data_IF_152227239958
#
_entry.id   IF_152227239958
#
_cell.length_a   1.000
_cell.length_b   1.000
_cell.length_c   1.000
_cell.angle_alpha   90.00
_cell.angle_beta   90.00
_cell.angle_gamma   90.00
#
_symmetry.space_group_name_H-M   'P 1'
#
loop_
_entity.id
_entity.type
_entity.pdbx_description
1 polymer ?
#
# COMPACT_ATOMS: atom_id res chain seq x y z
N UNK A 1 -13.56 7.48 -14.94
CA UNK A 1 -13.57 8.05 -16.41
C UNK A 1 -12.45 7.59 -17.29
N UNK A 2 -11.25 7.43 -16.22
CA UNK A 2 -9.88 7.32 -16.83
C UNK A 2 -9.58 6.22 -18.17
N UNK A 3 -10.87 5.19 -17.83
CA UNK A 3 -10.53 4.06 -19.10
C UNK A 3 -11.46 4.17 -20.64
N UNK A 4 -12.61 5.00 -19.84
CA UNK A 4 -13.59 5.16 -21.06
C UNK A 4 -12.72 6.29 -21.78
N UNK A 5 -12.00 7.32 -21.28
CA UNK A 5 -11.36 8.12 -22.09
C UNK A 5 -10.15 7.45 -22.87
N UNK A 6 -9.31 6.45 -22.89
CA UNK A 6 -8.08 5.11 -23.22
C UNK A 6 -9.06 5.21 -24.42
N UNK A 7 -9.90 4.21 -23.76
CA UNK A 7 -10.95 3.41 -24.95
C UNK A 7 -11.64 4.26 -26.20
N UNK A 8 -12.01 5.70 -25.97
CA UNK A 8 -12.14 6.84 -26.90
C UNK A 8 -11.03 7.42 -27.51
N UNK A 9 -9.85 7.37 -26.94
CA UNK A 9 -8.94 7.91 -27.49
C UNK A 9 -8.56 6.90 -28.97
N UNK A 10 -8.09 5.53 -28.37
CA UNK A 10 -8.12 4.55 -29.16
C UNK A 10 -8.91 4.20 -30.56
N UNK A 11 -10.49 4.43 -30.16
CA UNK A 11 -10.90 4.14 -31.15
C UNK A 11 -10.61 5.43 -32.23
N UNK A 12 -10.67 6.59 -31.98
CA UNK A 12 -10.94 7.62 -32.22
C UNK A 12 -9.32 7.51 -33.30
N UNK A 13 -8.15 7.24 -32.78
CA UNK A 13 -7.14 6.95 -33.56
C UNK A 13 -7.00 5.87 -34.88
N UNK A 14 -7.77 4.80 -34.61
CA UNK A 14 -8.45 3.64 -35.25
C UNK A 14 -9.35 4.06 -36.66
N UNK A 15 -10.06 5.00 -36.48
CA UNK A 15 -11.23 5.80 -37.08
C UNK A 15 -10.54 6.46 -38.11
N UNK A 16 -10.47 7.51 -37.35
CA UNK A 16 -9.43 8.68 -37.98
C UNK A 16 -8.06 8.81 -38.62
N UNK A 17 -7.55 8.10 -38.69
CA UNK A 17 -6.23 7.81 -39.05
C UNK A 17 -6.13 6.44 -40.42
N UNK A 18 -6.09 6.82 -41.60
CA UNK A 18 -5.56 6.22 -42.72
C UNK A 18 -3.77 5.79 -42.19
N UNK A 19 -3.54 4.28 -42.18
CA UNK A 19 -2.72 3.77 -41.76
C UNK A 19 -1.60 4.29 -43.39
N UNK A 20 -0.80 5.61 -43.58
CA UNK A 20 -0.54 5.81 -44.46
C UNK A 20 0.96 6.07 -43.87
N UNK A 21 2.33 5.93 -44.61
CA UNK A 21 3.63 6.37 -44.22
C UNK A 21 3.54 8.05 -44.13
N UNK A 22 2.78 8.67 -44.66
CA UNK A 22 2.57 9.86 -44.56
C UNK A 22 2.05 10.65 -43.37
N UNK A 23 1.47 9.92 -42.60
CA UNK A 23 0.98 10.08 -41.22
C UNK A 23 1.83 9.39 -39.97
N UNK A 24 2.81 8.92 -40.59
CA UNK A 24 3.80 7.89 -39.32
C UNK A 24 3.69 8.72 -38.25
N UNK A 25 4.48 9.76 -38.46
CA UNK A 25 4.84 10.36 -36.89
C UNK A 25 3.36 11.15 -36.08
N UNK A 26 2.41 11.15 -37.13
CA UNK A 26 0.95 11.22 -36.24
C UNK A 26 0.60 10.07 -35.34
N UNK A 27 0.50 8.95 -36.04
CA UNK A 27 0.48 7.55 -34.79
C UNK A 27 1.29 7.46 -34.42
N UNK A 28 2.85 8.07 -34.16
CA UNK A 28 3.67 7.76 -33.24
C UNK A 28 3.38 8.48 -31.63
N UNK A 29 2.49 9.84 -32.40
CA UNK A 29 2.43 10.79 -31.17
C UNK A 29 1.32 10.56 -30.16
N UNK A 30 0.20 9.49 -31.13
CA UNK A 30 -1.27 9.49 -30.55
C UNK A 30 -0.63 7.87 -29.71
N UNK A 31 0.33 7.23 -30.08
CA UNK A 31 1.02 5.97 -29.73
C UNK A 31 1.40 6.22 -28.15
N UNK A 32 2.39 7.45 -28.19
CA UNK A 32 3.00 7.92 -27.12
C UNK A 32 1.95 8.34 -26.10
N UNK A 33 0.83 9.08 -26.84
CA UNK A 33 -0.45 9.66 -25.45
C UNK A 33 -0.98 8.85 -24.95
N UNK A 34 -1.54 7.45 -25.43
CA UNK A 34 -1.89 6.73 -24.92
C UNK A 34 -1.56 5.68 -24.28
N UNK A 35 -0.39 5.32 -24.65
CA UNK A 35 1.26 4.77 -23.58
C UNK A 35 1.34 5.77 -22.41
N UNK A 36 1.03 7.12 -22.20
CA UNK A 36 0.93 8.09 -21.54
C UNK A 36 -0.26 7.92 -20.33
N UNK A 37 -1.39 7.82 -20.79
CA UNK A 37 -2.55 7.88 -20.17
C UNK A 37 -2.74 6.83 -19.59
N UNK A 38 -2.88 5.35 -20.00
CA UNK A 38 -2.77 4.05 -20.28
C UNK A 38 -1.68 3.65 -18.82
N UNK A 39 -0.47 4.47 -19.16
CA UNK A 39 0.35 3.87 -18.14
C UNK A 39 -0.20 4.81 -16.92
N UNK A 40 -0.29 6.32 -16.81
CA UNK A 40 -1.16 6.82 -15.37
C UNK A 40 -1.89 6.53 -14.47
N UNK A 41 -2.89 5.51 -15.51
CA UNK A 41 -4.15 4.64 -15.08
C UNK A 41 -3.51 3.26 -14.37
N UNK A 42 -2.77 2.73 -14.78
CA UNK A 42 -1.94 1.71 -14.49
C UNK A 42 -1.32 1.61 -13.49
N UNK A 43 -0.30 2.93 -13.12
CA UNK A 43 -0.30 3.27 -12.02
C UNK A 43 -1.11 3.89 -10.73
N UNK A 44 -1.77 4.18 -10.96
CA UNK A 44 -2.99 4.85 -10.10
C UNK A 44 -3.87 3.35 -9.11
N UNK A 45 -3.92 2.83 -10.45
CA UNK A 45 -4.39 1.02 -9.94
C UNK A 45 -3.45 0.62 -9.35
N UNK A 46 -1.83 0.04 -9.35
CA UNK A 46 -1.16 -0.62 -8.52
C UNK A 46 -0.58 0.25 -7.97
N UNK A 47 -0.13 1.43 -7.78
CA UNK A 47 0.64 2.11 -6.79
C UNK A 47 -0.40 1.33 -5.11
N UNK A 48 0.88 0.79 -4.40
CA UNK A 48 0.69 0.50 -3.21
C UNK A 48 0.94 1.85 -2.46
N UNK A 49 0.42 2.44 -1.95
CA UNK A 49 0.48 3.89 -0.86
C UNK A 49 0.62 3.50 0.49
N UNK A 50 1.60 2.70 1.16
CA UNK A 50 1.69 2.42 2.64
C UNK A 50 2.75 3.39 3.42
N UNK A 51 2.90 2.87 4.64
CA UNK A 51 3.84 4.08 5.53
C UNK A 51 4.22 3.30 6.48
N UNK A 52 5.42 3.63 7.02
CA UNK A 52 6.61 2.79 7.90
C UNK A 52 6.08 4.34 8.76
N UNK A 53 6.28 3.52 10.63
CA UNK A 53 6.17 4.48 11.03
C UNK A 53 7.54 3.91 12.29
N UNK A 54 8.22 4.59 12.69
CA UNK A 54 9.15 4.26 13.06
C UNK A 54 9.52 4.97 14.62
N UNK A 55 10.11 4.77 15.88
CA UNK A 55 10.05 5.32 16.86
C UNK A 55 11.84 5.72 16.92
N UNK A 56 12.43 6.80 17.65
CA UNK A 56 13.46 6.83 17.45
C UNK A 56 14.78 5.76 18.27
N UNK A 57 15.17 5.18 17.23
CA UNK A 57 16.29 4.10 17.98
C UNK A 57 15.31 2.62 17.45
N UNK A 58 14.22 2.76 17.08
CA UNK A 58 13.69 1.33 16.63
C UNK A 58 14.49 1.02 15.56
N UNK A 59 14.57 0.23 15.06
CA UNK A 59 14.79 -0.84 13.86
C UNK A 59 13.12 -1.59 13.41
N UNK A 60 12.87 -1.29 12.30
CA UNK A 60 11.60 -1.78 11.48
C UNK A 60 11.97 -2.32 10.26
N UNK A 61 11.17 -3.20 9.64
CA UNK A 61 11.46 -3.80 8.61
C UNK A 61 10.35 -4.57 7.72
N UNK A 62 9.51 -3.44 8.10
CA UNK A 62 7.84 -3.67 6.73
C UNK A 62 7.17 -2.68 7.28
N UNK A 63 6.51 -2.69 5.95
CA UNK A 63 5.60 -1.38 5.95
C UNK A 63 3.79 -1.46 5.49
N UNK A 64 3.40 -0.24 5.76
CA UNK A 64 1.72 -1.20 6.43
C UNK A 64 0.87 -0.38 5.71
N UNK A 65 -0.70 -0.76 5.37
CA UNK A 65 -1.40 -0.28 4.89
C UNK A 65 -1.90 0.85 5.42
N UNK A 66 -2.02 2.20 4.93
CA UNK A 66 -3.42 3.07 5.66
C UNK A 66 -4.90 2.05 5.46
N UNK A 67 -5.40 1.26 5.06
CA UNK A 67 -6.88 0.91 4.54
C UNK A 67 -7.33 -0.39 4.45
N UNK A 68 -5.88 -1.59 4.49
CA UNK A 68 -6.24 -2.98 4.79
C UNK A 68 -5.71 -3.48 5.80
N UNK A 69 -6.82 -4.53 6.31
CA UNK A 69 -6.02 -5.29 7.37
C UNK A 69 -6.48 -5.97 7.89
N UNK A 70 -5.32 -6.79 8.44
CA UNK A 70 -4.83 -8.37 8.60
C UNK A 70 -5.25 -8.62 9.66
N UNK A 71 -5.85 -10.45 10.16
CA UNK A 71 -6.06 -10.76 11.15
C UNK A 71 -4.11 -11.52 11.24
N UNK A 72 -3.55 -10.88 12.72
CA UNK A 72 -2.05 -11.27 12.47
C UNK A 72 -1.98 -12.54 13.75
N UNK A 73 -1.94 -13.58 13.08
CA UNK A 73 -2.10 -14.96 14.49
C UNK A 73 0.12 -14.93 14.34
N UNK A 74 0.36 -14.87 15.43
CA UNK A 74 1.66 -14.34 16.07
C UNK A 74 2.06 -15.94 16.46
N UNK A 75 3.62 -16.64 16.26
CA UNK A 75 3.84 -17.53 17.30
C UNK A 75 4.75 -16.67 17.97
N UNK A 76 4.76 -16.76 19.01
CA UNK A 76 6.06 -15.70 19.82
C UNK A 76 6.95 -17.11 20.90
N UNK A 77 6.77 -18.22 20.68
CA UNK A 77 7.48 -19.14 21.38
C UNK A 77 9.23 -19.03 20.96
N UNK A 78 9.41 -18.28 19.93
CA UNK A 78 10.82 -18.55 20.06
C UNK A 78 11.12 -16.84 20.80
N UNK A 79 12.23 -16.46 21.41
CA UNK A 79 12.43 -15.54 21.90
C UNK A 79 13.17 -14.49 21.33
N UNK A 80 13.80 -14.86 19.97
CA UNK A 80 14.63 -13.95 18.91
C UNK A 80 13.53 -13.44 17.83
N UNK A 81 12.54 -14.23 17.80
CA UNK A 81 11.79 -14.26 16.90
C UNK A 81 10.48 -14.20 17.01
N UNK A 82 9.54 -13.51 16.38
CA UNK A 82 8.27 -13.81 15.84
C UNK A 82 8.11 -14.64 15.04
N UNK A 83 6.85 -15.58 14.41
CA UNK A 83 6.59 -16.13 13.08
C UNK A 83 5.40 -15.26 13.09
N UNK A 84 5.13 -15.25 12.09
CA UNK A 84 3.53 -14.15 11.76
C UNK A 84 3.06 -14.63 10.28
N UNK A 85 2.25 -15.16 10.69
CA UNK A 85 0.56 -15.27 9.58
C UNK A 85 -0.11 -14.15 9.88
N UNK A 86 -0.33 -13.99 8.07
CA UNK A 86 -0.80 -12.71 7.63
C UNK A 86 -2.12 -13.31 7.08
N UNK A 87 -3.96 -13.29 7.95
CA UNK A 87 -4.78 -13.15 6.97
C UNK A 87 -5.51 -11.62 6.60
N UNK A 88 -5.30 -11.87 5.35
CA UNK A 88 -6.10 -10.63 4.97
C UNK A 88 -7.42 -10.88 5.26
N UNK A 89 -7.99 -9.16 5.10
CA UNK A 89 -9.24 -8.57 5.51
C UNK A 89 -10.08 -9.67 4.63
N UNK A 90 -10.08 -9.63 3.30
CA UNK A 90 -10.99 -10.28 1.70
C UNK A 90 -10.71 -11.54 1.93
N UNK A 91 -9.69 -12.13 3.06
CA UNK A 91 -10.00 -13.60 3.24
C UNK A 91 -10.77 -13.82 4.28
N UNK A 92 -10.81 -12.93 5.41
CA UNK A 92 -11.89 -12.63 6.91
C UNK A 92 -13.08 -12.58 6.32
N UNK A 93 -13.43 -11.48 5.17
CA UNK A 93 -14.60 -11.43 4.56
C UNK A 93 -15.34 -12.57 4.27
N UNK A 94 -14.33 -13.41 3.55
CA UNK A 94 -15.69 -15.10 3.41
C UNK A 94 -16.22 -15.72 4.49
N UNK A 95 -15.82 -15.49 5.75
CA UNK A 95 -16.38 -16.65 6.62
C UNK A 95 -16.14 -18.10 6.55
N UNK A 96 -14.81 -18.08 6.79
CA UNK A 96 -14.43 -20.11 6.15
C UNK A 96 -13.52 -20.11 7.20
N UNK A 97 -12.71 -21.21 7.18
CA UNK A 97 -11.83 -21.99 7.42
C UNK A 97 -10.32 -21.63 7.19
N UNK A 98 -9.36 -20.96 7.61
CA UNK A 98 -8.20 -20.55 6.71
C UNK A 98 -6.89 -21.40 7.39
N UNK A 99 -6.43 -22.19 6.99
CA UNK A 99 -4.90 -23.24 7.67
C UNK A 99 -4.06 -22.07 7.43
N UNK A 100 -3.13 -22.63 8.65
CA UNK A 100 -2.07 -21.73 9.75
C UNK A 100 -0.89 -22.74 8.16
N UNK A 101 -0.32 -22.13 7.80
CA UNK A 101 0.54 -23.41 6.47
C UNK A 101 1.73 -23.43 7.89
N UNK A 102 2.53 -24.66 7.77
CA UNK A 102 3.34 -25.49 8.29
C UNK A 102 2.83 -25.51 9.51
N UNK A 103 1.75 -25.60 10.32
CA UNK A 103 1.21 -25.58 11.82
C UNK A 103 -0.06 -26.80 11.43
N UNK A 104 -0.63 -27.30 12.97
CA UNK A 104 -1.76 -28.33 12.35
C UNK A 104 -2.74 -27.02 12.74
N UNK A 105 -2.41 -25.90 12.87
CA UNK A 105 -3.46 -25.18 13.16
C UNK A 105 -4.50 -24.47 11.98
N UNK A 106 -5.86 -24.49 12.20
CA UNK A 106 -6.71 -23.71 11.28
C UNK A 106 -7.71 -22.39 12.46
N UNK A 107 -7.91 -21.26 11.48
CA UNK A 107 -9.04 -20.15 12.04
C UNK A 107 -9.71 -20.53 11.46
N UNK A 108 -10.94 -21.03 12.04
CA UNK A 108 -12.35 -20.51 11.41
C UNK A 108 -12.76 -19.01 11.98
N UNK A 109 -13.41 -18.48 10.64
CA UNK A 109 -14.14 -17.12 10.76
C UNK A 109 -15.51 -17.17 11.46
N UNK A 110 -15.50 -16.89 12.01
CA UNK A 110 -17.41 -17.00 12.30
C UNK A 110 -17.71 -16.17 12.26
N UNK A 111 -17.53 -14.62 12.40
CA UNK A 111 -18.06 -13.68 11.80
C UNK A 111 -16.95 -12.42 11.76
N UNK A 112 -17.08 -11.58 10.26
CA UNK A 112 -16.42 -10.44 10.13
C UNK A 112 -17.31 -9.39 9.55
N UNK A 113 -16.87 -8.43 10.55
CA UNK A 113 -17.61 -6.80 10.02
C UNK A 113 -16.11 -5.62 9.62
N UNK A 114 -16.44 -5.37 8.28
CA UNK A 114 -15.66 -4.40 7.60
C UNK A 114 -15.49 -2.96 8.90
N UNK A 115 -16.62 -2.66 9.63
CA UNK A 115 -16.56 -1.82 10.39
C UNK A 115 -17.77 -2.67 11.46
N UNK A 116 -17.54 -1.70 12.82
CA UNK A 116 -18.28 -2.32 14.12
C UNK A 116 -18.06 -1.04 15.11
N UNK A 117 -19.44 -1.07 16.12
CA UNK A 117 -19.36 -0.47 17.47
C UNK A 117 -19.26 -1.75 18.39
N UNK A 118 -18.25 -1.18 19.18
CA UNK A 118 -17.87 -2.24 20.56
C UNK A 118 -18.39 -1.20 21.57
N UNK A 119 -19.38 -1.67 22.54
CA UNK A 119 -19.92 -1.41 23.64
C UNK A 119 -19.72 -2.57 24.71
N UNK A 120 -19.90 -2.36 25.90
CA UNK A 120 -19.85 -3.41 27.15
C UNK A 120 -21.09 -3.70 26.91
N UNK A 121 -21.11 -5.27 27.34
CA UNK A 121 -22.20 -5.57 27.06
C UNK A 121 -23.19 -5.13 28.33
N UNK A 122 -24.38 -5.17 28.66
CA UNK A 122 -25.09 -4.68 29.69
C UNK A 122 -26.87 -5.58 29.82
N UNK A 123 -27.19 -5.72 31.12
CA UNK A 123 -28.06 -6.35 31.56
C UNK A 123 -29.74 -6.51 30.35
N UNK A 124 -30.00 -7.97 30.05
CA UNK A 124 -30.56 -7.70 28.51
C UNK A 124 -30.41 -8.11 27.25
N UNK A 125 -28.97 -7.72 26.95
CA UNK A 125 -28.28 -8.13 25.85
C UNK A 125 -28.20 -9.45 25.34
N UNK A 126 -28.22 -9.35 24.47
CA UNK A 126 -28.00 -11.12 23.97
C UNK A 126 -26.27 -11.42 24.50
N UNK A 127 -25.85 -12.67 24.61
CA UNK A 127 -25.06 -13.24 24.40
C UNK A 127 -24.01 -13.10 23.67
N UNK A 128 -22.55 -12.36 23.64
CA UNK A 128 -21.70 -12.23 22.67
C UNK A 128 -20.96 -13.60 22.41
N UNK A 129 -20.62 -13.67 20.82
CA UNK A 129 -20.10 -15.21 20.25
C UNK A 129 -18.94 -15.39 21.18
N UNK A 130 -18.18 -14.53 21.44
CA UNK A 130 -16.87 -14.97 21.94
C UNK A 130 -17.06 -15.40 23.14
N UNK A 131 -16.27 -16.59 23.52
CA UNK A 131 -16.12 -16.93 24.59
C UNK A 131 -14.67 -17.69 25.42
N UNK A 132 -13.72 -16.30 24.28
CA UNK A 132 -12.36 -15.94 25.41
C UNK A 132 -12.16 -14.82 25.30
N UNK A 133 -11.28 -14.68 26.24
CA UNK A 133 -10.83 -13.26 26.27
C UNK A 133 -10.99 -11.61 26.84
N UNK A 134 -11.12 -11.08 26.18
CA UNK A 134 -11.92 -9.65 26.58
C UNK A 134 -13.10 -9.65 25.64
N UNK A 135 -13.40 -10.23 24.49
CA UNK A 135 -14.42 -10.11 24.05
C UNK A 135 -16.08 -10.93 24.75
N UNK A 136 -15.73 -11.92 25.86
CA UNK A 136 -16.61 -11.90 26.63
C UNK A 136 -17.86 -11.20 27.15
N UNK A 137 -17.29 -9.71 27.49
CA UNK A 137 -17.82 -8.87 27.84
C UNK A 137 -18.61 -8.01 26.96
N UNK A 138 -18.15 -8.02 25.86
CA UNK A 138 -18.51 -6.97 24.24
C UNK A 138 -19.40 -7.23 23.60
N UNK A 139 -20.16 -6.32 23.26
CA UNK A 139 -21.23 -6.35 22.26
C UNK A 139 -21.03 -5.46 21.10
N UNK A 140 -21.02 -6.66 20.12
CA UNK A 140 -20.80 -5.63 18.75
C UNK A 140 -21.79 -5.77 17.84
N UNK A 141 -21.95 -4.59 17.07
CA UNK A 141 -22.86 -4.05 16.32
C UNK A 141 -22.26 -3.69 14.74
N UNK A 142 -22.55 -4.42 13.94
CA UNK A 142 -21.71 -4.16 12.35
C UNK A 142 -22.29 -2.98 12.05
N UNK A 143 -21.62 -2.01 11.55
CA UNK A 143 -21.65 -0.77 10.73
C UNK A 143 -21.64 -0.58 9.43
N UNK A 144 -22.34 -0.02 8.63
CA UNK A 144 -21.69 0.55 7.22
C UNK A 144 -20.48 0.79 7.02
N UNK A 145 -19.56 0.55 6.10
CA UNK A 145 -18.09 0.96 5.82
C UNK A 145 -18.11 2.54 5.71
N UNK A 146 -17.31 2.86 6.56
CA UNK A 146 -16.93 4.55 6.15
C UNK A 146 -16.14 4.50 4.60
N UNK A 147 -16.60 5.73 4.30
CA UNK A 147 -16.21 6.07 2.56
C UNK A 147 -15.41 7.35 2.73
N UNK A 148 -15.34 7.86 3.93
CA UNK A 148 -15.08 9.22 3.71
C UNK A 148 -13.05 8.99 4.28
N UNK A 149 -12.12 9.79 3.84
CA UNK A 149 -10.68 9.58 3.65
C UNK A 149 -10.49 9.77 4.74
N UNK A 150 -10.81 10.91 5.83
CA UNK A 150 -10.56 10.96 7.96
C UNK A 150 -10.97 9.93 8.45
N UNK A 151 -11.89 8.97 8.17
CA UNK A 151 -12.29 8.09 8.82
C UNK A 151 -12.10 6.92 8.89
N UNK A 152 -11.44 5.89 10.13
CA UNK A 152 -11.22 4.88 9.99
C UNK A 152 -12.26 3.37 10.27
N UNK A 153 -12.48 2.43 9.37
CA UNK A 153 -13.25 1.60 9.78
C UNK A 153 -12.66 0.99 10.81
N UNK A 154 -13.41 0.66 11.98
CA UNK A 154 -12.79 -0.57 13.04
C UNK A 154 -13.11 -1.72 12.68
N UNK A 155 -12.35 -2.49 11.97
CA UNK A 155 -13.05 -3.49 11.65
C UNK A 155 -12.63 -4.42 12.74
N UNK A 156 -13.47 -5.73 12.66
CA UNK A 156 -13.78 -6.36 13.71
C UNK A 156 -14.10 -8.05 13.05
N UNK A 157 -13.71 -8.84 13.98
CA UNK A 157 -14.14 -10.54 13.65
C UNK A 157 -14.05 -11.23 14.98
N UNK A 158 -14.78 -12.15 14.89
CA UNK A 158 -15.00 -13.02 15.86
C UNK A 158 -13.79 -14.44 14.82
N UNK A 159 -13.19 -14.69 15.80
CA UNK A 159 -12.41 -16.11 15.07
C UNK A 159 -12.45 -16.90 16.23
N UNK A 160 -12.23 -18.01 15.72
CA UNK A 160 -12.12 -19.81 16.53
C UNK A 160 -11.21 -20.61 16.00
N UNK A 161 -10.27 -20.33 16.50
CA UNK A 161 -8.33 -21.16 16.38
C UNK A 161 -8.97 -22.51 16.80
N UNK A 162 -8.75 -23.59 15.99
CA UNK A 162 -8.94 -24.74 15.73
C UNK A 162 -7.82 -25.76 15.85
N UNK A 163 -7.36 -27.27 16.33
CA UNK A 163 -6.38 -27.98 16.21
C UNK A 163 -6.91 -29.45 16.03
N UNK A 164 -6.57 -30.39 15.65
CA UNK A 164 -6.93 -31.64 15.93
C UNK A 164 -8.56 -31.93 15.90
N UNK A 165 -9.41 -30.87 15.35
CA UNK A 165 -10.86 -30.75 15.67
C UNK A 165 -11.41 -30.13 16.85
N UNK A 166 -10.37 -29.77 18.04
CA UNK A 166 -10.75 -29.01 18.87
C UNK A 166 -10.15 -27.67 18.68
N UNK A 167 -12.04 -27.29 20.02
CA UNK A 167 -11.57 -25.51 19.45
C UNK A 167 -10.71 -24.45 20.88
N UNK A 168 -10.16 -23.73 20.67
CA UNK A 168 -9.19 -22.91 21.53
C UNK A 168 -10.21 -22.04 22.08
N UNK A 169 -11.72 -21.73 21.96
CA UNK A 169 -12.77 -20.81 21.68
C UNK A 169 -12.32 -19.69 20.97
N UNK A 170 -13.81 -18.76 20.99
CA UNK A 170 -13.72 -18.04 20.08
C UNK A 170 -13.28 -16.55 20.55
N UNK A 171 -12.40 -15.90 20.09
CA UNK A 171 -12.19 -14.42 19.97
C UNK A 171 -12.53 -13.57 19.61
N UNK A 172 -13.08 -12.27 20.14
CA UNK A 172 -13.38 -11.35 19.61
C UNK A 172 -11.80 -10.17 18.89
N UNK A 173 -11.45 -10.32 18.13
CA UNK A 173 -10.45 -9.44 17.12
C UNK A 173 -10.68 -8.16 17.06
N UNK A 174 -9.93 -6.59 16.85
CA UNK A 174 -10.63 -5.37 16.80
C UNK A 174 -9.59 -4.68 16.71
N UNK A 175 -9.65 -3.88 15.51
CA UNK A 175 -8.72 -2.53 15.52
C UNK A 175 -8.34 -1.80 16.69
N UNK A 176 -9.67 -1.72 17.91
CA UNK A 176 -10.57 -1.20 18.78
C UNK A 176 -9.99 -2.08 19.80
N UNK A 177 -9.22 -2.96 19.80
CA UNK A 177 -8.47 -3.75 21.24
C UNK A 177 -7.33 -4.13 20.52
N UNK A 178 -6.25 -3.48 21.14
CA UNK A 178 -4.71 -2.84 21.48
C UNK A 178 -4.06 -4.36 21.80
N UNK A 179 -4.85 -4.78 22.82
CA UNK A 179 -4.21 -5.94 23.77
C UNK A 179 -4.28 -7.24 23.21
N UNK A 180 -2.79 -7.80 22.57
CA UNK A 180 -2.54 -9.11 22.33
C UNK A 180 -3.76 -10.39 22.66
N UNK A 181 -4.61 -10.59 22.39
CA UNK A 181 -5.22 -12.15 22.75
C UNK A 181 -4.48 -13.47 22.67
N UNK A 182 -4.33 -14.13 23.43
CA UNK A 182 -3.91 -15.14 23.23
C UNK A 182 -4.04 -16.88 23.50
N UNK A 183 -3.67 -17.73 22.93
CA UNK A 183 -3.51 -18.93 23.35
C UNK A 183 -2.75 -20.00 23.48
N UNK A 184 -2.36 -21.21 24.17
CA UNK A 184 -1.33 -22.16 24.34
C UNK A 184 -1.84 -23.48 23.51
N UNK A 185 -0.80 -24.02 22.56
CA UNK A 185 -1.06 -25.23 21.89
C UNK A 185 0.40 -25.41 21.76
N UNK A 186 -0.01 -27.16 22.47
CA UNK A 186 1.81 -27.80 22.42
C UNK A 186 2.82 -27.18 22.26
N UNK A 187 2.85 -26.23 23.75
CA UNK A 187 3.92 -25.28 24.33
C UNK A 187 4.43 -24.26 23.20
N UNK A 188 3.72 -23.97 22.51
CA UNK A 188 3.55 -22.93 21.68
C UNK A 188 2.48 -21.60 21.94
N UNK A 189 2.62 -20.60 22.11
CA UNK A 189 2.34 -19.51 22.33
C UNK A 189 1.93 -18.50 21.24
N UNK A 190 0.68 -18.52 20.73
CA UNK A 190 0.38 -17.50 19.68
C UNK A 190 -0.99 -16.89 20.50
N UNK A 191 -0.35 -15.27 19.39
CA UNK A 191 -1.13 -14.15 19.56
C UNK A 191 -2.30 -13.71 18.62
N UNK A 192 -3.37 -13.37 18.71
CA UNK A 192 -4.48 -13.01 17.92
C UNK A 192 -4.86 -11.81 18.11
N UNK A 193 -4.55 -10.72 16.48
CA UNK A 193 -4.81 -9.43 16.81
C UNK A 193 -5.07 -8.94 15.20
N UNK A 194 -6.13 -8.30 14.91
CA UNK A 194 -6.16 -7.24 14.05
C UNK A 194 -5.50 -5.89 13.81
N UNK A 195 -4.57 -5.94 12.69
CA UNK A 195 -3.68 -4.36 12.59
C UNK A 195 -4.02 -4.12 11.31
N UNK A 196 -3.28 -3.36 10.54
CA UNK A 196 -2.86 -2.78 9.17
C UNK A 196 -2.24 -3.94 8.78
N UNK A 197 -2.27 -4.03 7.30
CA UNK A 197 -1.81 -5.47 6.68
C UNK A 197 -0.12 -4.48 6.78
N UNK A 198 0.55 -5.53 6.65
CA UNK A 198 2.21 -5.73 6.73
C UNK A 198 2.78 -6.20 5.71
N UNK A 199 3.74 -5.46 4.95
CA UNK A 199 4.48 -5.92 4.08
C UNK A 199 5.70 -5.74 4.24
N UNK A 200 6.29 -7.33 4.80
CA UNK A 200 7.95 -7.28 4.88
C UNK A 200 8.91 -6.97 4.02
N UNK A 201 10.30 -6.39 4.32
CA UNK A 201 10.78 -6.03 3.09
C UNK A 201 12.40 -7.01 3.77
N UNK A 202 13.06 -7.07 2.55
CA UNK A 202 14.60 -8.08 2.59
C UNK A 202 15.26 -7.22 3.28
N UNK A 203 15.05 -5.71 3.83
CA UNK A 203 15.91 -4.60 4.57
C UNK A 203 15.12 -4.44 5.71
N UNK A 204 15.81 -3.39 6.37
CA UNK A 204 15.52 -2.96 8.01
C UNK A 204 16.30 -1.75 7.68
N UNK A 205 15.45 -0.81 8.70
CA UNK A 205 15.55 0.75 8.71
C UNK A 205 15.39 1.41 10.57
N UNK A 206 16.57 1.75 10.63
CA UNK A 206 16.36 2.12 12.14
C UNK A 206 16.26 3.77 11.68
N UNK A 207 15.43 4.20 12.96
CA UNK A 207 15.58 5.57 13.04
C UNK A 207 16.66 6.06 13.75
N UNK A 208 17.69 6.50 13.48
CA UNK A 208 18.71 7.45 14.32
C UNK A 208 18.23 9.13 14.91
N UNK A 209 17.85 9.81 14.39
CA UNK A 209 17.32 10.99 14.79
C UNK A 209 16.07 11.47 13.93
N UNK A 210 15.16 12.11 14.68
CA UNK A 210 14.22 12.86 13.77
C UNK A 210 14.27 14.32 13.91
N UNK A 211 14.29 15.30 13.52
CA UNK A 211 14.59 16.54 13.78
C UNK A 211 13.12 17.51 12.77
N UNK A 212 12.71 18.05 13.55
CA UNK A 212 11.78 19.31 13.29
C UNK A 212 12.20 20.68 13.17
N UNK A 213 11.69 21.63 12.43
CA UNK A 213 12.01 23.30 12.59
C UNK A 213 10.33 23.59 12.56
N UNK A 214 10.10 24.71 13.23
CA UNK A 214 8.95 25.53 12.78
C UNK A 214 8.86 26.45 12.73
N UNK A 215 7.95 27.22 12.27
CA UNK A 215 8.02 28.88 11.66
C UNK A 215 8.05 29.46 12.97
N UNK A 216 8.54 30.88 13.11
CA UNK A 216 8.80 31.58 14.65
C UNK A 216 7.35 31.66 15.03
N UNK A 217 7.12 31.72 16.18
CA UNK A 217 5.85 32.11 16.90
C UNK A 217 4.73 30.94 16.05
N UNK A 218 5.18 30.14 15.99
CA UNK A 218 3.82 29.12 15.36
C UNK A 218 4.73 27.51 15.89
N UNK A 219 3.26 26.71 16.19
CA UNK A 219 3.96 24.98 16.39
C UNK A 219 3.67 24.67 15.20
N UNK A 220 3.54 25.23 13.78
CA UNK A 220 3.52 25.31 12.35
C UNK A 220 4.94 24.27 12.22
N UNK A 221 5.24 23.19 11.50
CA UNK A 221 6.57 22.46 11.03
C UNK A 221 6.28 23.29 9.44
N UNK A 222 7.69 23.50 9.44
CA UNK A 222 8.30 24.22 8.19
C UNK A 222 8.98 23.16 7.85
N UNK A 223 10.27 22.16 8.29
CA UNK A 223 10.78 21.40 7.89
C UNK A 223 11.22 20.42 8.75
N UNK A 224 10.89 19.03 8.32
CA UNK A 224 11.44 18.21 9.18
C UNK A 224 11.87 16.97 8.72
N UNK A 225 12.62 15.78 9.19
CA UNK A 225 13.94 15.34 9.07
C UNK A 225 14.28 14.15 9.46
N UNK A 226 14.46 12.62 9.33
CA UNK A 226 14.76 11.79 9.69
C UNK A 226 15.82 11.09 8.72
N UNK A 227 17.34 11.19 10.16
CA UNK A 227 18.48 10.62 10.08
C UNK A 227 17.95 9.43 9.88
N UNK A 228 18.23 7.89 8.89
CA UNK A 228 17.94 6.30 9.50
C UNK A 228 18.95 6.03 9.09
N UNK A 229 19.19 4.74 9.43
CA UNK A 229 20.25 3.64 9.04
C UNK A 229 19.62 3.00 7.91
N UNK A 230 19.71 2.04 7.18
CA UNK A 230 19.89 1.21 6.14
C UNK A 230 20.67 0.57 6.16
N UNK A 231 20.01 -1.16 6.86
CA UNK A 231 20.82 -2.22 6.55
C UNK A 231 20.42 -2.85 5.67
N UNK A 232 20.95 -3.77 4.59
CA UNK A 232 20.31 -4.82 4.08
C UNK A 232 21.68 -6.45 3.81
N UNK A 233 21.05 -7.23 4.89
CA UNK A 233 21.51 -8.35 5.30
C UNK A 233 22.03 -8.83 3.75
N UNK A 234 21.09 -8.91 2.71
CA UNK A 234 21.35 -9.83 1.61
C UNK A 234 22.09 -9.12 0.15
N UNK A 235 22.66 -7.93 0.77
CA UNK A 235 23.77 -7.00 -0.18
C UNK A 235 24.55 -6.33 0.72
N UNK A 236 25.05 -6.87 2.25
CA UNK A 236 25.70 -6.34 2.93
C UNK A 236 26.09 -5.17 2.94
N UNK A 237 25.29 -4.40 2.53
CA UNK A 237 25.14 -2.82 2.59
C UNK A 237 24.31 -1.90 3.92
N UNK A 238 25.16 -1.27 4.66
CA UNK A 238 24.58 -0.44 5.87
C UNK A 238 25.12 0.93 5.62
N UNK A 239 24.02 1.98 5.28
CA UNK A 239 24.62 3.21 5.31
C UNK A 239 23.89 4.06 5.73
N UNK A 240 23.71 5.78 6.62
CA UNK A 240 22.94 6.52 7.33
C UNK A 240 22.33 7.02 5.68
N UNK A 241 21.43 7.74 6.33
CA UNK A 241 21.07 8.18 4.96
C UNK A 241 19.88 9.70 6.10
N UNK A 242 19.96 10.89 5.41
CA UNK A 242 18.91 11.72 5.27
C UNK A 242 17.95 11.78 4.72
N UNK A 243 16.84 11.43 5.49
CA UNK A 243 15.31 11.71 4.77
C UNK A 243 15.11 12.97 4.81
N UNK A 244 14.83 14.12 4.04
CA UNK A 244 13.64 15.61 4.70
C UNK A 244 12.83 15.75 3.52
N UNK A 245 12.32 16.83 3.36
CA UNK A 245 11.18 17.49 2.31
C UNK A 245 11.93 17.36 1.06
N UNK A 246 10.98 17.29 0.07
CA UNK A 246 11.59 16.76 -1.33
C UNK A 246 12.43 16.28 -1.86
N UNK A 247 13.62 15.43 -0.78
CA UNK A 247 14.70 14.57 -0.58
C UNK A 247 14.46 13.14 -0.20
N UNK A 248 13.54 12.17 -1.03
CA UNK A 248 13.18 10.63 -0.59
C UNK A 248 14.46 9.94 -0.99
N UNK A 249 14.52 8.72 0.01
CA UNK A 249 15.42 7.76 0.13
C UNK A 249 14.40 6.63 -1.34
N UNK A 250 15.50 6.79 -1.93
CA UNK A 250 14.78 6.14 -3.39
C UNK A 250 15.72 4.27 -3.19
N UNK A 251 15.33 3.00 -2.87
CA UNK A 251 15.97 2.16 -2.26
C UNK A 251 14.77 0.87 -2.70
N UNK A 252 15.23 0.06 -3.41
CA UNK A 252 14.66 -1.21 -3.88
C UNK A 252 12.89 -1.17 -4.47
N UNK A 253 13.28 -0.27 -5.66
CA UNK A 253 12.08 -0.06 -6.38
C UNK A 253 11.08 0.91 -5.63
N UNK A 254 11.29 1.22 -4.37
CA UNK A 254 10.22 2.60 -3.34
C UNK A 254 10.71 3.12 -3.06
N UNK A 255 10.15 4.55 -3.10
CA UNK A 255 10.91 5.65 -2.63
C UNK A 255 10.17 6.14 -1.26
N UNK A 256 10.95 6.12 0.10
CA UNK A 256 10.44 6.73 1.67
C UNK A 256 10.48 8.08 1.18
N UNK A 257 9.02 8.57 1.32
CA UNK A 257 8.62 10.17 1.63
C UNK A 257 9.10 10.76 2.99
N UNK A 258 9.42 11.64 3.72
CA UNK A 258 8.86 12.08 4.95
C UNK A 258 7.43 13.05 4.93
N UNK A 259 6.67 12.25 5.64
CA UNK A 259 5.41 12.15 5.43
C UNK A 259 4.50 12.71 6.84
N UNK A 260 4.63 12.67 8.00
CA UNK A 260 4.01 12.55 9.06
C UNK A 260 5.24 12.49 10.66
N UNK A 261 4.90 12.97 11.79
CA UNK A 261 5.54 12.76 13.11
C UNK A 261 4.62 12.55 14.10
N UNK A 262 5.14 12.03 14.90
CA UNK A 262 4.39 11.81 16.22
C UNK A 262 4.51 12.90 17.41
N UNK A 263 3.86 13.27 18.33
CA UNK A 263 4.26 14.05 19.14
C UNK A 263 4.99 13.97 20.03
N UNK A 264 5.96 14.93 19.97
CA UNK A 264 7.43 14.90 20.94
C UNK A 264 8.46 14.41 20.31
N UNK A 265 8.52 14.55 18.63
CA UNK A 265 9.28 14.44 18.07
C UNK A 265 10.59 12.94 17.95
N UNK A 266 9.48 11.88 18.76
CA UNK A 266 10.05 10.53 18.98
C UNK A 266 9.80 9.86 17.80
N UNK A 267 8.56 9.94 16.91
CA UNK A 267 8.06 8.97 16.12
C UNK A 267 7.97 9.99 14.49
N UNK A 268 8.69 9.33 13.64
CA UNK A 268 8.73 9.41 12.23
C UNK A 268 7.75 8.47 11.20
N UNK A 269 6.94 8.97 10.62
CA UNK A 269 6.32 8.79 9.66
C UNK A 269 6.69 8.58 8.27
N UNK A 270 7.28 7.52 7.50
CA UNK A 270 7.79 7.77 5.99
C UNK A 270 6.34 6.84 5.34
N UNK A 271 6.11 7.85 4.05
CA UNK A 271 4.98 7.44 3.06
C UNK A 271 6.08 6.63 1.90
N UNK A 272 5.51 5.25 1.83
CA UNK A 272 6.48 4.54 0.97
C UNK A 272 5.80 4.10 -0.09
N UNK A 273 6.15 4.46 -1.30
CA UNK A 273 5.72 4.83 -2.88
C UNK A 273 6.27 3.58 -3.71
N UNK A 274 5.36 2.16 -3.98
CA UNK A 274 6.35 1.44 -4.75
C UNK A 274 5.77 2.11 -6.40
N UNK A 275 6.30 2.54 -7.14
CA UNK A 275 6.39 2.91 -8.59
C UNK A 275 6.81 1.83 -9.80
N UNK A 276 5.94 0.65 -10.31
CA UNK A 276 6.55 -0.02 -11.32
C UNK A 276 6.72 0.59 -12.53
N UNK A 277 5.92 1.39 -12.67
CA UNK A 277 5.75 2.41 -13.60
C UNK A 277 5.88 3.43 -14.27
N UNK A 278 7.41 4.27 -13.39
CA UNK A 278 7.83 4.92 -13.21
C UNK A 278 9.00 5.05 -14.72
N UNK A 279 9.11 4.32 -15.52
CA UNK A 279 9.59 4.83 -16.96
C UNK A 279 8.80 4.97 -18.06
N UNK A 280 7.29 4.84 -17.87
CA UNK A 280 6.24 5.02 -18.83
C UNK A 280 6.07 6.15 -19.45
N UNK A 281 6.24 7.18 -18.11
CA UNK A 281 5.68 8.59 -18.35
C UNK A 281 7.23 9.09 -19.14
N UNK A 282 8.37 8.61 -19.07
CA UNK A 282 9.35 8.96 -19.59
C UNK A 282 9.88 8.13 -21.41
N UNK A 283 9.45 7.42 -21.47
CA UNK A 283 9.08 6.69 -22.29
C UNK A 283 7.93 7.26 -23.64
N UNK A 284 6.88 7.68 -23.30
CA UNK A 284 5.57 8.40 -23.19
C UNK A 284 6.29 9.81 -24.03
N UNK A 285 7.23 10.33 -23.55
CA UNK A 285 7.47 12.05 -23.90
C UNK A 285 8.50 11.49 -24.65
N UNK A 286 9.48 10.45 -24.86
CA UNK A 286 10.18 10.35 -25.76
C UNK A 286 9.79 9.77 -27.08
N UNK A 287 8.57 8.93 -27.15
CA UNK A 287 7.94 8.53 -28.18
C UNK A 287 7.24 9.75 -28.92
N UNK A 288 6.52 10.75 -27.81
CA UNK A 288 5.58 12.20 -28.31
C UNK A 288 7.07 13.24 -29.28
N UNK A 289 8.04 12.63 -28.66
CA UNK A 289 9.09 13.90 -29.23
C UNK A 289 9.17 12.95 -30.72
N UNK A 290 9.43 12.05 -31.02
CA UNK A 290 10.12 11.12 -32.05
C UNK A 290 9.06 11.63 -32.63
N UNK A 291 7.87 11.11 -32.47
CA UNK A 291 6.79 11.47 -33.66
C UNK A 291 6.57 12.35 -34.02
N UNK A 292 6.63 13.77 -33.45
CA UNK A 292 6.83 15.18 -33.62
C UNK A 292 7.81 15.42 -34.67
N UNK A 293 9.15 15.12 -34.57
CA UNK A 293 9.75 15.20 -35.19
C UNK A 293 10.22 14.45 -36.61
N UNK A 294 9.23 13.61 -36.48
CA UNK A 294 8.89 12.64 -37.73
C UNK A 294 8.07 13.30 -38.56
N UNK A 295 6.81 13.68 -38.27
CA UNK A 295 6.27 14.31 -38.62
C UNK A 295 6.37 16.19 -39.30
N UNK A 296 6.94 16.75 -38.70
CA UNK A 296 7.74 17.63 -38.36
C UNK A 296 8.47 17.99 -40.31
N UNK A 297 9.64 16.39 -40.08
CA UNK A 297 10.79 15.98 -41.42
C UNK A 297 9.99 16.29 -42.68
N UNK A 298 8.87 15.18 -42.46
CA UNK A 298 7.99 14.87 -43.82
C UNK A 298 7.53 15.61 -44.14
N UNK A 299 6.45 16.97 -43.42
CA UNK A 299 6.31 18.12 -43.87
C UNK A 299 7.66 19.15 -44.16
N UNK A 300 7.85 19.06 -43.95
CA UNK A 300 9.23 20.44 -44.29
C UNK A 300 9.93 19.49 -45.77
N UNK A 301 10.19 18.04 -45.72
CA UNK A 301 10.85 17.56 -47.12
C UNK A 301 9.40 18.05 -48.31
N UNK A 302 8.06 17.95 -48.08
CA UNK A 302 7.49 18.25 -49.04
C UNK A 302 6.84 19.41 -49.07
N UNK A 303 7.13 20.65 -48.56
CA UNK A 303 7.57 21.99 -48.86
C UNK A 303 8.55 22.63 -49.06
N UNK A 304 9.77 21.65 -49.23
CA UNK A 304 10.61 22.05 -50.22
C UNK A 304 10.98 20.98 -51.62
N UNK A 305 9.86 20.25 -51.74
CA UNK A 305 9.83 19.62 -52.85
C UNK A 305 8.54 20.05 -54.09
N UNK A 306 7.72 20.90 -53.19
CA UNK A 306 6.78 21.98 -53.83
C UNK A 306 7.29 23.27 -54.05
N UNK A 307 8.64 23.44 -53.63
CA UNK A 307 9.25 24.99 -54.42
C UNK A 307 9.99 24.89 -55.15
N UNK A 308 10.27 23.59 -55.41
CA UNK A 308 10.83 23.38 -56.99
C UNK A 308 10.66 23.60 -58.53
N UNK A 309 10.91 24.46 -59.12
CA UNK A 309 10.29 25.18 -60.18
C UNK A 309 10.08 23.80 -61.24
N UNK A 310 9.18 23.34 -61.75
CA UNK A 310 8.98 22.39 -62.99
C UNK A 310 10.15 22.68 -64.15
N UNK A 311 10.90 21.79 -64.15
CA UNK A 311 12.12 21.86 -65.61
C UNK A 311 11.17 21.38 -66.49
N UNK A 312 10.79 23.19 -67.25
CA UNK A 312 9.76 22.67 -68.60
C UNK A 312 11.25 21.88 -69.91
N UNK A 313 10.78 20.59 -70.03
CA UNK A 313 11.23 20.27 -71.11
C UNK A 313 10.49 19.67 -72.48
#
# INVERSE_FOLDING_TARGET
MGAALVLNLIAATIQRLDFTWRKMGLWIVHAGLILLIAGEFATGAFQMDTQMAIQVGQTVNFVESPRLMELAVIDTTNPSYDDVFSIPDSTLAREGTVAIPGTPLTIRVKRFFRNAALSRLGPGDPPTMATAGVGTGVKVVGQPPITRDNDVNHTTAFVEPMAGGRSFGTWLVSTDIAAPQGFTFEGHSYRLLIRPLRVYLPYAITLKKFSHDVYPGTDIPKNFSSLIHLSNPNTHEERDVLIYMNQPLRYDGKAFYQASFGRGDTLSILQVVGNPGWLIPYISCVLVTIGLLIHFGITLRRSIKRRQPKKEG
#
